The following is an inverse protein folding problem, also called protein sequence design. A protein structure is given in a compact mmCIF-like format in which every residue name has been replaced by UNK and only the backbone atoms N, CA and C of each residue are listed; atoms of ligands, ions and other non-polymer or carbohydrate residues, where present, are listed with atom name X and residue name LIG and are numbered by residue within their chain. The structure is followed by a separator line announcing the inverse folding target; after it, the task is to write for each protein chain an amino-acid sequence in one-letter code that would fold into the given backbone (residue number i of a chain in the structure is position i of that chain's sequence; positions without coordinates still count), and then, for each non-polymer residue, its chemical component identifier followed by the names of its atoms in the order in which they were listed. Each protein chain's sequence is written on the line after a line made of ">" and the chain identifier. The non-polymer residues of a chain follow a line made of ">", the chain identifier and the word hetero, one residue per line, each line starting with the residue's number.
data_IF_277841182013
#
_entry.id   IF_277841182013
#
_cell.length_a   1.000
_cell.length_b   1.000
_cell.length_c   1.000
_cell.angle_alpha   90.00
_cell.angle_beta   90.00
_cell.angle_gamma   90.00
#
_symmetry.space_group_name_H-M   'P 1'
#
loop_
_entity.id
_entity.type
_entity.pdbx_description
1 polymer ?
#
# COMPACT_ATOMS: atom_id res chain seq x y z
N UNK A 1 -10.22 -13.85 -16.12
CA UNK A 1 -11.74 -14.09 -15.83
C UNK A 1 -11.67 -14.16 -13.65
N UNK A 2 -12.26 -12.88 -12.68
CA UNK A 2 -12.23 -13.38 -11.34
C UNK A 2 -13.21 -13.13 -10.69
N UNK A 3 -14.34 -14.07 -11.14
CA UNK A 3 -15.74 -14.96 -10.27
C UNK A 3 -15.65 -15.45 -9.10
N UNK A 4 -14.61 -15.75 -8.13
CA UNK A 4 -14.11 -16.08 -6.84
C UNK A 4 -13.74 -15.77 -5.86
N UNK A 5 -14.37 -15.91 -4.82
CA UNK A 5 -13.02 -15.30 -3.61
C UNK A 5 -11.41 -15.35 -3.62
N UNK A 6 -11.54 -16.60 -4.03
CA UNK A 6 -10.25 -17.10 -4.46
C UNK A 6 -9.04 -16.60 -5.58
N UNK A 7 -9.69 -15.95 -6.58
CA UNK A 7 -9.38 -15.43 -7.54
C UNK A 7 -8.87 -14.31 -7.19
N UNK A 8 -9.93 -13.39 -6.85
CA UNK A 8 -9.76 -11.92 -5.88
C UNK A 8 -8.40 -11.82 -5.28
N UNK A 9 -8.28 -12.74 -4.56
CA UNK A 9 -6.74 -12.42 -3.59
C UNK A 9 -5.31 -12.89 -4.44
N UNK A 10 -5.94 -14.12 -5.22
CA UNK A 10 -4.19 -14.28 -6.27
C UNK A 10 -4.01 -13.53 -7.30
N UNK A 11 -4.98 -12.40 -7.39
CA UNK A 11 -4.66 -11.25 -8.38
C UNK A 11 -3.91 -10.14 -7.74
N UNK A 12 -4.71 -9.29 -6.40
CA UNK A 12 -4.63 -8.26 -5.53
C UNK A 12 -2.59 -9.06 -4.50
N UNK A 13 -2.54 -10.12 -4.29
CA UNK A 13 -0.98 -10.24 -3.92
C UNK A 13 -0.39 -10.02 -4.84
N UNK A 14 -0.78 -10.14 -6.31
CA UNK A 14 0.53 -9.94 -6.78
C UNK A 14 0.88 -8.47 -7.27
N UNK A 15 -0.43 -7.37 -6.65
CA UNK A 15 0.60 -6.24 -7.15
C UNK A 15 1.84 -5.56 -6.34
N UNK A 16 2.16 -5.92 -5.50
CA UNK A 16 3.65 -5.16 -4.68
C UNK A 16 4.06 -5.83 -5.97
N UNK A 17 4.32 -6.84 -6.54
CA UNK A 17 5.47 -7.69 -7.13
C UNK A 17 4.90 -7.32 -8.73
N UNK A 18 4.17 -6.50 -9.37
CA UNK A 18 3.90 -5.73 -9.77
C UNK A 18 4.43 -4.59 -10.30
N UNK A 19 4.29 -3.50 -9.47
CA UNK A 19 5.16 -2.35 -8.66
C UNK A 19 6.26 -2.39 -8.57
N UNK A 20 7.03 -3.45 -7.78
CA UNK A 20 8.32 -3.25 -7.81
C UNK A 20 8.92 -3.37 -9.02
N UNK A 21 8.42 -4.37 -9.62
CA UNK A 21 9.14 -4.44 -11.13
C UNK A 21 9.45 -3.40 -11.71
N UNK A 22 8.32 -2.71 -12.24
CA UNK A 22 8.41 -0.91 -12.69
C UNK A 22 9.42 0.19 -11.93
N UNK A 23 8.95 0.20 -10.47
CA UNK A 23 10.43 0.87 -9.85
C UNK A 23 11.53 -0.04 -10.27
N UNK A 24 11.91 -1.06 -10.55
CA UNK A 24 13.49 -1.51 -10.63
C UNK A 24 13.90 -1.11 -12.19
N UNK A 25 12.53 -0.31 -12.99
CA UNK A 25 13.26 -0.06 -13.81
C UNK A 25 13.41 1.77 -14.48
N UNK A 26 13.17 2.20 -12.84
CA UNK A 26 13.13 3.55 -12.69
C UNK A 26 12.37 4.34 -12.62
N UNK A 27 11.14 3.88 -13.03
CA UNK A 27 9.49 5.00 -12.99
C UNK A 27 9.05 5.05 -11.59
N UNK A 28 8.54 6.11 -11.72
CA UNK A 28 7.53 6.43 -10.58
C UNK A 28 6.53 6.37 -11.27
N UNK A 29 5.60 5.37 -10.25
CA UNK A 29 4.42 4.48 -10.27
C UNK A 29 3.11 5.06 -9.42
N UNK A 30 1.66 5.76 -10.57
CA UNK A 30 0.51 5.89 -9.76
C UNK A 30 -0.11 4.49 -9.57
N UNK A 31 -0.49 4.00 -8.61
CA UNK A 31 -1.36 2.88 -8.77
C UNK A 31 -3.09 3.37 -8.14
N UNK A 32 -4.02 2.93 -8.71
CA UNK A 32 -5.38 2.90 -8.39
C UNK A 32 -6.13 1.87 -8.51
N UNK A 33 -7.14 1.18 -7.67
CA UNK A 33 -8.24 0.23 -7.65
C UNK A 33 -8.94 0.95 -8.75
N UNK A 34 -9.59 0.36 -9.87
CA UNK A 34 -10.30 0.27 -11.07
C UNK A 34 -11.92 1.10 -10.72
N UNK A 35 -11.93 0.72 -9.58
CA UNK A 35 -13.26 1.67 -8.90
C UNK A 35 -13.06 3.01 -8.25
N UNK A 36 -12.07 3.32 -8.27
CA UNK A 36 -11.53 4.82 -8.04
C UNK A 36 -11.86 5.88 -9.68
N UNK A 37 -12.41 6.87 -9.08
CA UNK A 37 -12.49 8.06 -9.49
C UNK A 37 -12.14 8.92 -9.34
N UNK A 38 -11.24 9.78 -10.05
CA UNK A 38 -10.43 10.89 -10.07
C UNK A 38 -11.07 12.27 -10.41
N UNK A 39 -11.87 12.90 -9.11
CA UNK A 39 -12.52 14.57 -10.14
C UNK A 39 -11.67 15.35 -9.97
N UNK A 40 -9.77 15.51 -9.57
CA UNK A 40 -9.11 16.52 -10.28
C UNK A 40 -7.91 15.93 -10.21
N UNK A 41 -7.04 16.42 -10.35
CA UNK A 41 -5.40 15.73 -10.91
C UNK A 41 -4.93 16.05 -9.34
N UNK A 42 -4.29 14.70 -9.01
CA UNK A 42 -4.16 14.11 -7.90
C UNK A 42 -2.80 15.12 -7.45
N UNK A 43 -1.58 15.14 -8.85
CA UNK A 43 -0.43 15.09 -8.03
C UNK A 43 0.11 16.52 -7.57
N UNK A 44 -0.62 18.12 -7.32
CA UNK A 44 -0.25 18.87 -6.94
C UNK A 44 -0.72 18.63 -5.92
N UNK A 45 -1.28 17.68 -5.01
CA UNK A 45 -1.07 17.23 -3.61
C UNK A 45 -0.29 16.43 -2.98
N UNK A 46 0.52 15.39 -4.07
CA UNK A 46 1.73 15.01 -3.74
C UNK A 46 3.40 16.15 -3.47
N UNK A 47 3.10 16.61 -2.26
CA UNK A 47 4.05 17.64 -2.27
C UNK A 47 4.96 16.40 -1.24
N UNK A 48 6.50 17.20 -1.26
CA UNK A 48 7.60 16.89 -0.46
C UNK A 48 8.45 15.62 -1.81
N UNK A 49 9.51 14.99 -1.03
CA UNK A 49 10.11 14.37 -1.57
C UNK A 49 10.32 13.06 -0.82
N UNK A 50 8.86 12.21 -0.75
CA UNK A 50 8.29 11.35 0.00
C UNK A 50 8.58 10.04 -0.93
N UNK A 51 9.50 8.91 -0.38
CA UNK A 51 9.46 7.60 -1.26
C UNK A 51 8.11 6.95 -1.71
N UNK A 52 6.71 7.06 -0.63
CA UNK A 52 5.24 6.42 -0.41
C UNK A 52 4.76 7.60 -0.33
N UNK A 53 3.59 7.60 -1.03
CA UNK A 53 2.10 8.32 -0.92
C UNK A 53 0.93 7.40 -0.73
N UNK A 54 -0.02 7.03 0.40
CA UNK A 54 -1.01 6.35 0.24
C UNK A 54 -2.23 7.38 0.74
N UNK A 55 -3.34 6.85 0.71
CA UNK A 55 -4.64 7.09 1.26
C UNK A 55 -4.51 6.31 2.81
N UNK A 56 -4.79 6.76 4.03
CA UNK A 56 -5.59 6.64 5.61
C UNK A 56 -6.91 6.94 5.31
N UNK A 57 -7.74 5.53 5.55
CA UNK A 57 -8.66 4.71 5.50
C UNK A 57 -9.98 5.03 6.51
N UNK A 58 -9.17 6.54 7.58
CA UNK A 58 -9.68 6.47 8.21
C UNK A 58 -10.93 7.93 7.95
N UNK A 59 -11.70 8.37 8.84
CA UNK A 59 -13.41 8.91 8.35
C UNK A 59 -12.88 10.11 8.85
N UNK A 60 -12.34 10.40 9.31
CA UNK A 60 -11.37 11.81 9.71
C UNK A 60 -10.56 12.27 8.46
N UNK A 61 -10.79 13.34 7.92
CA UNK A 61 -10.14 14.16 6.75
C UNK A 61 -9.18 14.80 7.24
N UNK A 62 -7.81 14.74 7.22
CA UNK A 62 -7.14 15.44 7.76
C UNK A 62 -6.65 16.97 7.08
N UNK A 63 -6.08 18.38 7.92
CA UNK A 63 -5.79 19.56 7.22
C UNK A 63 -4.77 19.11 6.56
N UNK A 64 -4.73 19.88 5.15
CA UNK A 64 -3.22 19.50 4.35
C UNK A 64 -1.98 19.68 5.04
N UNK A 65 -2.01 20.54 5.92
CA UNK A 65 -1.20 20.37 7.02
C UNK A 65 -0.80 20.14 7.69
N UNK A 66 -0.61 18.39 7.65
CA UNK A 66 -0.73 17.17 8.69
C UNK A 66 0.83 16.97 8.82
N UNK A 67 1.33 16.37 10.11
CA UNK A 67 2.66 15.37 9.87
C UNK A 67 2.23 14.42 9.11
N UNK A 68 3.58 13.83 8.17
CA UNK A 68 3.65 12.77 7.76
C UNK A 68 3.93 11.83 8.28
N UNK A 69 4.40 11.70 9.59
CA UNK A 69 3.82 10.34 10.11
C UNK A 69 3.47 9.26 10.24
N UNK A 70 2.89 8.24 10.29
CA UNK A 70 2.41 6.78 10.18
C UNK A 70 1.64 7.27 11.25
N UNK A 71 -0.30 7.06 11.32
CA UNK A 71 -1.15 7.25 12.07
C UNK A 71 -0.75 6.01 12.72
N UNK A 72 -1.19 6.59 14.59
CA UNK A 72 -1.11 5.26 15.22
C UNK A 72 -2.16 4.42 15.31
N UNK A 73 -0.86 3.16 15.29
CA UNK A 73 -1.89 1.76 15.25
C UNK A 73 -3.26 1.67 15.91
N UNK A 74 -4.20 1.07 15.29
CA UNK A 74 -5.57 1.09 15.37
C UNK A 74 -5.99 -0.48 16.35
N UNK A 75 -7.07 -0.53 16.78
CA UNK A 75 -7.10 -1.80 17.56
C UNK A 75 -6.17 -3.24 17.37
N UNK A 76 -6.04 -3.14 16.06
CA UNK A 76 -5.35 -4.98 15.41
C UNK A 76 -3.66 -4.33 15.30
N UNK A 77 -3.26 -3.59 15.92
CA UNK A 77 -1.75 -2.75 16.19
C UNK A 77 -0.98 -2.57 15.35
N UNK A 78 -1.96 -2.18 14.02
CA UNK A 78 -1.28 -2.06 12.70
C UNK A 78 -2.17 -0.50 12.34
N UNK A 79 -1.43 0.47 11.44
CA UNK A 79 -2.03 1.59 11.00
C UNK A 79 -3.57 0.82 10.36
N UNK A 80 -4.52 1.84 9.38
CA UNK A 80 -5.50 1.55 9.13
C UNK A 80 -5.53 2.58 7.68
N UNK A 81 -3.67 1.66 6.95
CA UNK A 81 -3.59 2.79 5.43
C UNK A 81 -4.55 1.62 4.38
N UNK A 82 -5.29 2.35 3.51
CA UNK A 82 -5.87 1.54 2.06
C UNK A 82 -5.10 1.74 0.91
N UNK A 83 -4.56 0.52 0.81
CA UNK A 83 -3.91 0.05 -0.41
C UNK A 83 -4.50 0.18 -2.18
N UNK A 84 -5.45 0.52 -2.07
CA UNK A 84 -6.36 0.93 -2.92
C UNK A 84 -6.02 2.27 -4.06
N UNK A 85 -5.27 3.52 -3.16
CA UNK A 85 -3.94 4.56 -3.86
C UNK A 85 -2.65 4.03 -3.40
N UNK A 86 -1.77 4.51 -4.18
CA UNK A 86 -0.64 4.31 -3.92
C UNK A 86 0.57 4.90 -5.07
N UNK A 87 1.31 5.97 -4.37
CA UNK A 87 2.08 6.66 -5.39
C UNK A 87 3.37 6.32 -5.28
N UNK A 88 4.38 5.77 -5.64
CA UNK A 88 5.66 5.52 -5.60
C UNK A 88 6.43 5.71 -6.68
N UNK A 89 7.62 6.51 -5.63
CA UNK A 89 9.18 6.82 -6.39
C UNK A 89 10.45 5.72 -6.57
N UNK A 90 10.97 5.86 -7.39
CA UNK A 90 11.62 4.85 -7.92
C UNK A 90 13.03 4.63 -6.44
N UNK A 91 12.90 4.95 -5.68
CA UNK A 91 13.73 5.23 -4.28
C UNK A 91 14.12 3.87 -3.68
N UNK A 92 15.19 3.53 -2.97
CA UNK A 92 15.02 2.51 -2.15
C UNK A 92 14.55 2.15 -1.03
N UNK A 93 13.95 3.52 -0.10
CA UNK A 93 12.73 2.96 0.55
C UNK A 93 11.79 2.76 0.07
N UNK A 94 11.04 2.94 -0.79
CA UNK A 94 9.72 2.42 -1.82
C UNK A 94 10.13 0.84 -2.13
N UNK A 95 11.32 0.20 -2.61
CA UNK A 95 11.75 -1.00 -3.26
C UNK A 95 11.43 -1.75 -1.54
N UNK A 96 11.91 -1.35 -0.52
CA UNK A 96 11.92 -1.87 0.87
C UNK A 96 10.84 -2.60 1.29
N UNK A 97 10.29 -1.09 1.23
CA UNK A 97 7.95 -1.40 1.64
C UNK A 97 7.74 -2.27 0.57
N UNK A 98 7.45 -2.31 -0.54
CA UNK A 98 7.24 -3.47 -1.36
C UNK A 98 7.85 -4.85 -1.50
N UNK A 99 9.29 -4.76 -0.77
CA UNK A 99 10.06 -6.13 -0.10
C UNK A 99 9.09 -6.98 0.61
N UNK A 100 8.91 -5.94 1.84
CA UNK A 100 8.71 -6.27 2.90
C UNK A 100 7.24 -6.80 2.79
N UNK A 101 6.71 -5.87 2.31
CA UNK A 101 4.72 -6.60 1.66
C UNK A 101 4.88 -8.04 1.01
N UNK A 102 5.75 -7.96 0.60
CA UNK A 102 5.94 -9.56 -0.28
C UNK A 102 6.11 -10.60 1.19
N UNK A 103 7.32 -9.72 1.79
CA UNK A 103 7.39 -11.44 2.43
C UNK A 103 6.32 -11.15 4.01
N UNK A 104 5.20 -10.14 3.94
CA UNK A 104 4.28 -9.70 4.86
C UNK A 104 2.97 -11.15 4.65
N UNK A 105 3.16 -10.81 3.03
CA UNK A 105 2.12 -11.79 1.94
C UNK A 105 2.05 -13.04 2.34
N UNK A 106 3.83 -13.80 2.31
CA UNK A 106 4.38 -15.13 2.49
C UNK A 106 3.94 -15.69 4.31
N UNK A 107 4.45 -14.64 4.80
CA UNK A 107 4.12 -14.86 6.55
C UNK A 107 2.92 -15.13 7.20
N UNK A 108 2.05 -14.30 6.45
CA UNK A 108 0.65 -14.53 6.90
C UNK A 108 -0.04 -15.98 7.63
N UNK A 109 0.07 -16.12 8.97
CA UNK A 109 -0.47 -17.50 9.66
C UNK A 109 -1.93 -17.83 8.86
N UNK A 110 -2.71 -17.66 7.87
CA UNK A 110 -4.07 -17.74 7.96
C UNK A 110 -4.05 -18.80 6.71
N UNK A 111 -4.33 -19.62 7.47
CA UNK A 111 -4.65 -21.04 6.60
C UNK A 111 -4.79 -20.93 4.61
N UNK A 112 -4.12 -22.42 4.08
CA UNK A 112 -4.08 -22.58 3.24
C UNK A 112 -5.91 -22.80 2.71
N UNK A 113 -6.36 -22.74 3.26
CA UNK A 113 -8.31 -22.37 3.08
C UNK A 113 -8.89 -20.58 3.47
N UNK A 114 -8.32 -19.97 3.81
CA UNK A 114 -8.51 -18.51 3.76
C UNK A 114 -7.46 -17.58 3.54
N UNK A 115 -7.14 -17.34 1.81
CA UNK A 115 -6.40 -16.48 1.80
C UNK A 115 -7.07 -15.03 2.18
N UNK A 116 -6.12 -13.92 2.59
CA UNK A 116 -6.58 -12.92 2.70
C UNK A 116 -6.10 -11.38 2.47
N UNK A 117 -6.82 -10.51 2.49
CA UNK A 117 -6.53 -9.08 1.96
C UNK A 117 -5.10 -8.91 2.06
N UNK A 118 -4.58 -8.14 1.01
CA UNK A 118 -3.09 -7.50 0.79
C UNK A 118 -3.11 -6.24 1.65
N UNK A 119 -3.94 -5.51 1.95
CA UNK A 119 -4.31 -4.63 2.60
C UNK A 119 -3.31 -4.52 4.09
N UNK A 120 -4.14 -5.32 4.76
CA UNK A 120 -3.50 -6.22 6.13
C UNK A 120 -1.65 -6.45 5.99
N UNK A 121 -1.43 -6.91 5.07
CA UNK A 121 0.02 -6.98 4.88
C UNK A 121 1.08 -5.78 4.74
N UNK A 122 0.26 -5.06 4.06
CA UNK A 122 1.08 -3.79 3.63
C UNK A 122 0.92 -2.95 4.53
N UNK A 123 0.05 -3.12 5.39
CA UNK A 123 0.26 -1.97 6.97
C UNK A 123 1.26 -2.41 7.49
N UNK A 124 1.29 -3.98 7.67
CA UNK A 124 2.58 -4.01 8.81
C UNK A 124 3.58 -4.16 8.24
N UNK A 125 4.14 -3.80 6.42
CA UNK A 125 5.08 -3.84 6.01
C UNK A 125 5.47 -2.08 6.53
N UNK A 126 4.74 -1.16 6.48
CA UNK A 126 4.69 0.17 6.74
C UNK A 126 5.55 -0.04 8.16
N UNK A 127 4.41 -0.55 9.17
CA UNK A 127 4.51 -0.14 10.61
C UNK A 127 6.43 -0.95 10.78
N UNK A 128 6.90 -2.01 10.26
CA UNK A 128 8.06 -2.36 10.35
C UNK A 128 9.01 -1.63 10.04
N UNK A 129 9.00 -1.07 8.50
CA UNK A 129 10.02 -0.12 8.17
C UNK A 129 9.97 1.07 9.27
N UNK A 130 9.20 1.59 9.48
CA UNK A 130 8.74 2.69 10.58
C UNK A 130 9.70 3.06 11.55
N UNK A 131 9.87 1.47 12.09
CA UNK A 131 10.75 1.38 13.74
C UNK A 131 12.31 1.14 13.67
N UNK A 132 12.74 0.91 12.12
CA UNK A 132 14.09 0.47 12.09
C UNK A 132 14.95 2.33 11.74
#
# INVERSE_FOLDING_TARGET
>A
MCFDYLGFFNFTARRPSHLLKILELGYNVMYNDVDMVWLADPFPYLQGDHDVYFTDDMTAIKPLNHSHDLPPPGKKGRPYICSCMIFLRPTDGAKVILKKWLEELQNEPWSRTKKSNDQPAFNWALMRNAKE
#
